data_IF_925718626638
#
_entry.id   IF_925718626638
#
_cell.length_a   1.000
_cell.length_b   1.000
_cell.length_c   1.000
_cell.angle_alpha   90.00
_cell.angle_beta   90.00
_cell.angle_gamma   90.00
#
_symmetry.space_group_name_H-M   'P 1'
#
loop_
_entity.id
_entity.type
_entity.pdbx_description
1 polymer ?
#
# COMPACT_ATOMS: atom_id res chain seq x y z
N UNK A 1 -3.12 10.91 20.51
CA UNK A 1 -3.76 11.21 19.26
C UNK A 1 -4.56 10.18 19.34
N UNK A 2 -5.72 10.09 19.23
CA UNK A 2 -6.71 8.83 18.93
C UNK A 2 -6.91 9.03 17.01
N UNK A 3 -6.51 7.57 16.37
CA UNK A 3 -6.45 7.71 15.20
C UNK A 3 -7.89 7.18 14.91
N UNK A 4 -8.65 7.94 14.12
CA UNK A 4 -9.83 7.29 13.72
C UNK A 4 -9.34 6.38 12.41
N UNK A 5 -9.80 5.15 12.09
CA UNK A 5 -10.14 4.20 11.22
C UNK A 5 -11.12 3.86 10.64
N UNK A 6 -11.49 3.67 9.58
CA UNK A 6 -12.46 3.46 9.10
C UNK A 6 -12.05 1.41 9.26
N UNK A 7 -13.12 1.31 9.51
CA UNK A 7 -13.34 -0.21 9.53
C UNK A 7 -13.31 -0.93 8.02
N UNK A 8 -14.15 -0.59 7.42
CA UNK A 8 -14.12 -0.41 5.61
C UNK A 8 -13.26 -0.47 4.55
N UNK A 9 -12.35 0.75 4.73
CA UNK A 9 -10.82 0.93 4.55
C UNK A 9 -9.90 -0.37 4.88
N UNK A 10 -9.80 -1.10 6.23
CA UNK A 10 -9.39 -2.17 6.95
C UNK A 10 -9.60 -3.66 5.76
N UNK A 11 -11.28 -3.44 6.01
CA UNK A 11 -11.81 -4.73 4.89
C UNK A 11 -11.30 -5.00 3.85
N UNK A 12 -11.73 -3.56 3.10
CA UNK A 12 -10.94 -3.66 1.42
C UNK A 12 -9.62 -4.00 1.62
N UNK A 13 -8.61 -3.38 2.03
CA UNK A 13 -7.25 -3.67 2.56
C UNK A 13 -7.21 -5.28 2.91
N UNK A 14 -7.91 -5.85 3.50
CA UNK A 14 -7.88 -7.30 3.81
C UNK A 14 -7.85 -8.43 2.88
N UNK A 15 -9.33 -7.81 1.85
CA UNK A 15 -9.56 -8.42 0.24
C UNK A 15 -8.14 -8.75 -0.73
N UNK A 16 -7.75 -7.19 -0.75
CA UNK A 16 -6.67 -6.77 -1.32
C UNK A 16 -5.56 -7.11 -1.12
N UNK A 17 -4.94 -7.47 -0.35
CA UNK A 17 -3.70 -8.02 0.17
C UNK A 17 -3.09 -9.77 -0.65
N UNK A 18 -2.24 -9.41 -0.59
CA UNK A 18 -1.47 -10.88 -1.78
C UNK A 18 -0.21 -10.94 -1.34
N UNK A 19 0.73 -11.81 -2.45
CA UNK A 19 1.73 -11.60 -2.06
C UNK A 19 2.61 -10.87 -3.60
N UNK A 20 1.83 -9.86 -3.89
CA UNK A 20 1.84 -8.71 -4.92
C UNK A 20 1.67 -7.66 -4.19
N UNK A 21 1.11 -7.46 -3.71
CA UNK A 21 -0.13 -6.27 -3.47
C UNK A 21 0.17 -6.22 -1.51
N UNK A 22 0.80 -5.32 -1.04
CA UNK A 22 1.08 -5.24 0.40
C UNK A 22 -0.03 -4.09 0.73
N UNK A 23 -0.53 -4.63 1.93
CA UNK A 23 -1.32 -3.00 2.63
C UNK A 23 -0.94 -3.02 4.18
N UNK A 24 -1.29 -1.51 4.52
CA UNK A 24 -0.70 -1.34 5.65
C UNK A 24 -1.66 -0.20 6.16
N UNK A 25 -1.63 -0.20 7.80
CA UNK A 25 -2.30 0.98 8.58
C UNK A 25 -1.75 2.10 8.84
N UNK A 26 -1.03 3.21 8.43
CA UNK A 26 -0.18 4.21 8.76
C UNK A 26 -0.70 4.54 10.37
N UNK A 27 -0.28 3.87 10.99
CA UNK A 27 -0.61 4.37 12.99
C UNK A 27 -0.63 5.87 13.38
N UNK A 28 0.12 7.09 12.42
CA UNK A 28 -0.27 8.50 12.52
C UNK A 28 -1.19 9.23 12.25
N UNK A 29 -1.90 8.68 11.22
CA UNK A 29 -2.64 9.43 10.69
C UNK A 29 -3.92 8.37 10.48
N UNK A 30 -3.74 7.17 10.50
CA UNK A 30 -5.34 6.24 10.07
C UNK A 30 -5.65 5.41 8.89
N UNK A 31 -4.18 6.08 7.88
CA UNK A 31 -4.69 6.01 6.24
C UNK A 31 -4.35 4.11 5.66
N UNK A 32 -5.54 3.49 5.32
CA UNK A 32 -4.64 2.41 5.06
C UNK A 32 -4.13 2.62 3.66
N UNK A 33 -2.77 2.20 3.12
CA UNK A 33 -1.78 2.64 2.02
C UNK A 33 -1.44 1.05 1.50
N UNK A 34 -2.19 0.62 0.15
CA UNK A 34 -1.40 -0.21 -0.67
C UNK A 34 -0.15 0.24 -1.00
N UNK A 35 0.57 -1.47 -1.28
CA UNK A 35 1.67 -0.43 -1.94
C UNK A 35 2.27 -2.07 -2.68
N UNK A 36 2.69 -1.88 -3.89
CA UNK A 36 2.86 -3.18 -4.91
C UNK A 36 4.24 -3.35 -5.11
N UNK A 37 4.59 -5.11 -5.27
CA UNK A 37 6.08 -5.16 -5.07
C UNK A 37 6.59 -4.25 -6.40
N UNK A 38 6.01 -3.59 -7.07
CA UNK A 38 7.08 -2.91 -8.74
C UNK A 38 6.92 -1.51 -7.61
N UNK A 39 6.02 -0.83 -7.10
CA UNK A 39 6.67 0.21 -6.24
C UNK A 39 7.55 0.07 -5.07
N UNK A 40 7.87 -0.96 -4.43
CA UNK A 40 9.13 -1.62 -3.85
C UNK A 40 9.79 -1.48 -4.37
N UNK A 41 10.04 -2.08 -5.45
CA UNK A 41 11.54 -2.34 -6.41
C UNK A 41 11.69 -1.12 -6.84
N UNK A 42 10.69 0.02 -7.56
CA UNK A 42 11.40 1.40 -7.93
C UNK A 42 11.71 2.31 -7.40
N UNK A 43 11.04 1.81 -5.66
CA UNK A 43 11.87 2.79 -4.43
C UNK A 43 13.39 2.10 -4.76
N UNK A 44 13.69 1.04 -4.42
CA UNK A 44 14.77 0.41 -4.14
C UNK A 44 15.88 0.25 -5.57
N UNK A 45 15.62 0.78 -7.12
CA UNK A 45 16.06 1.14 -7.88
C UNK A 45 16.75 2.06 -7.98
N UNK A 46 15.97 3.22 -7.03
CA UNK A 46 16.18 4.79 -7.65
C UNK A 46 15.16 5.26 -8.80
N UNK A 47 14.44 4.49 -9.54
CA UNK A 47 13.74 4.28 -10.43
C UNK A 47 12.22 4.86 -11.02
N UNK A 48 11.95 5.65 -11.91
CA UNK A 48 10.30 5.96 -11.61
C UNK A 48 9.42 4.64 -11.92
N UNK A 49 8.48 4.62 -11.03
CA UNK A 49 7.72 3.58 -11.33
C UNK A 49 6.67 3.53 -13.00
N UNK A 50 6.69 4.41 -13.41
CA UNK A 50 6.34 4.68 -14.38
C UNK A 50 7.25 3.74 -15.76
N UNK A 51 8.39 3.77 -15.35
CA UNK A 51 9.75 2.87 -16.32
C UNK A 51 9.28 1.28 -15.89
N UNK A 52 8.68 0.97 -14.98
CA UNK A 52 8.09 -0.16 -15.13
C UNK A 52 6.77 -1.35 -15.04
N UNK A 53 6.77 -2.14 -15.89
CA UNK A 53 5.62 -2.48 -16.63
C UNK A 53 4.06 -2.59 -16.20
N UNK A 54 2.75 -2.26 -16.58
CA UNK A 54 1.99 -1.96 -15.89
C UNK A 54 0.55 -3.04 -16.29
N UNK A 55 1.50 -4.51 -15.94
CA UNK A 55 1.05 -5.63 -16.44
C UNK A 55 0.63 -6.68 -15.51
#
# INVERSE_FOLDING_TARGET
MENIVKLEDIIEGLEIQSDEMRVFLNLRNGEVITISDEEIRAAEDEALIEEFPTW
#
